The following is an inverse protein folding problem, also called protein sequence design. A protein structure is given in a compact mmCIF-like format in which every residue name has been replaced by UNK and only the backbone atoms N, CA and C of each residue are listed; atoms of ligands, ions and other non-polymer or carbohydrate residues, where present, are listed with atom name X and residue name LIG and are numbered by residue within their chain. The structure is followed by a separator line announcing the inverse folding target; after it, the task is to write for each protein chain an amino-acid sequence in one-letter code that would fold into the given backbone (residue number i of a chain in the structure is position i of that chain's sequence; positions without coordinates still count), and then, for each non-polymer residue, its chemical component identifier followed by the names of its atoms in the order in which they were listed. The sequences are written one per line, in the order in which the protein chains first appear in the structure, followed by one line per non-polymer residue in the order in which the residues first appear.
data_IF_970707772675
#
_entry.id   IF_970707772675
#
_cell.length_a   1.000
_cell.length_b   1.000
_cell.length_c   1.000
_cell.angle_alpha   90.00
_cell.angle_beta   90.00
_cell.angle_gamma   90.00
#
_symmetry.space_group_name_H-M   'P 1'
#
loop_
_entity.id
_entity.type
_entity.pdbx_description
1 polymer ?
#
# COMPACT_ATOMS: atom_id res chain seq x y z
N UNK A 1 -43.78 24.71 50.73
CA UNK A 1 -42.03 24.64 50.58
C UNK A 1 -41.75 24.38 49.23
N UNK A 2 -40.86 25.64 48.61
CA UNK A 2 -41.18 25.65 46.85
C UNK A 2 -39.32 25.25 47.18
N UNK A 3 -39.51 24.20 46.60
CA UNK A 3 -37.98 23.72 45.94
C UNK A 3 -37.72 24.49 44.08
N UNK A 4 -36.71 25.18 44.18
CA UNK A 4 -36.79 26.23 42.68
C UNK A 4 -35.93 25.09 41.72
N UNK A 5 -36.14 24.68 40.99
CA UNK A 5 -35.55 23.87 39.72
C UNK A 5 -34.54 24.77 39.23
N UNK A 6 -33.30 24.50 39.44
CA UNK A 6 -32.47 25.54 38.52
C UNK A 6 -31.97 24.76 37.13
N UNK A 7 -32.74 25.24 35.93
CA UNK A 7 -31.88 25.10 34.92
C UNK A 7 -30.81 26.25 34.58
N UNK A 8 -29.66 25.75 34.26
CA UNK A 8 -28.73 26.34 33.94
C UNK A 8 -28.64 26.21 32.31
N UNK A 9 -28.72 27.16 31.14
CA UNK A 9 -28.51 27.11 30.26
C UNK A 9 -27.06 26.86 29.50
N UNK A 10 -26.23 25.89 29.46
CA UNK A 10 -24.92 25.79 28.33
C UNK A 10 -25.09 26.46 26.99
N UNK A 11 -25.02 27.95 26.89
CA UNK A 11 -25.03 28.30 25.82
C UNK A 11 -23.14 28.07 25.36
N UNK A 12 -23.11 27.37 24.64
CA UNK A 12 -21.74 27.40 24.04
C UNK A 12 -21.36 28.21 22.48
N UNK A 13 -21.25 29.69 22.91
CA UNK A 13 -20.96 30.24 21.49
C UNK A 13 -19.90 29.91 20.04
N UNK A 14 -20.15 29.79 19.12
CA UNK A 14 -19.23 29.55 18.28
C UNK A 14 -17.54 30.00 18.53
N UNK A 15 -16.62 29.29 18.21
CA UNK A 15 -15.01 29.57 17.71
C UNK A 15 -15.34 30.55 17.13
N UNK A 16 -14.57 31.49 16.90
CA UNK A 16 -14.24 32.77 15.39
C UNK A 16 -12.90 31.92 14.79
N UNK A 17 -13.16 31.80 13.37
CA UNK A 17 -12.59 31.51 12.56
C UNK A 17 -11.16 32.39 12.39
N UNK A 18 -10.44 31.72 12.93
CA UNK A 18 -8.63 32.31 12.65
C UNK A 18 -8.28 32.33 11.27
N UNK A 19 -7.88 34.02 10.97
CA UNK A 19 -7.78 34.29 9.67
C UNK A 19 -6.03 33.79 9.55
N UNK A 20 -5.52 33.09 8.65
CA UNK A 20 -4.45 32.64 8.35
C UNK A 20 -3.54 34.42 8.21
N UNK A 21 -2.68 34.94 8.50
CA UNK A 21 -2.48 35.85 7.99
C UNK A 21 -1.12 35.59 6.90
N UNK A 22 -0.67 36.35 6.10
CA UNK A 22 0.14 36.22 5.26
C UNK A 22 1.31 36.59 5.26
N UNK A 23 2.29 35.39 5.37
CA UNK A 23 3.44 35.56 5.31
C UNK A 23 4.33 35.74 4.21
N UNK A 24 4.48 37.04 3.68
CA UNK A 24 5.00 37.21 2.83
C UNK A 24 6.85 37.38 2.74
N UNK A 25 7.33 36.78 1.56
CA UNK A 25 8.77 36.95 1.64
C UNK A 25 10.00 36.28 2.48
N UNK A 26 10.84 35.50 1.83
CA UNK A 26 12.09 35.77 1.22
C UNK A 26 12.67 34.65 0.75
N UNK A 27 13.65 34.05 -0.18
CA UNK A 27 14.00 34.05 -1.56
C UNK A 27 14.52 32.88 -1.49
N UNK A 28 14.85 32.16 -2.62
CA UNK A 28 15.65 30.85 -3.03
C UNK A 28 15.64 30.45 -4.81
N UNK A 29 15.22 31.78 -5.69
CA UNK A 29 15.49 31.55 -6.71
C UNK A 29 15.63 31.96 -7.51
N UNK A 30 16.96 32.30 -7.99
CA UNK A 30 17.98 32.67 -8.48
C UNK A 30 19.02 31.84 -8.59
N UNK A 31 19.92 30.63 -9.17
CA UNK A 31 20.98 30.48 -10.01
C UNK A 31 20.48 30.17 -11.51
N UNK A 32 19.67 29.69 -12.38
CA UNK A 32 19.42 29.06 -13.44
C UNK A 32 18.61 30.13 -14.09
N UNK A 33 17.91 31.16 -13.32
CA UNK A 33 17.99 32.41 -14.84
C UNK A 33 19.06 33.22 -15.28
N UNK A 34 20.45 33.20 -14.50
CA UNK A 34 21.35 33.93 -14.56
C UNK A 34 22.46 33.33 -15.79
N UNK A 35 22.10 31.96 -15.34
CA UNK A 35 23.15 31.17 -16.88
C UNK A 35 22.32 31.83 -18.54
N UNK A 36 21.02 30.90 -18.13
CA UNK A 36 20.39 31.35 -19.28
C UNK A 36 20.87 33.00 -20.44
N UNK A 37 20.83 33.94 -19.28
CA UNK A 37 21.23 35.01 -19.85
C UNK A 37 22.54 35.55 -20.15
N UNK A 38 23.08 34.82 -19.80
CA UNK A 38 25.39 34.92 -19.81
C UNK A 38 25.58 34.16 -20.97
N UNK A 39 24.22 33.27 -21.28
CA UNK A 39 24.49 32.08 -23.00
C UNK A 39 24.53 33.15 -24.16
N UNK A 40 23.30 33.88 -23.49
CA UNK A 40 22.53 34.59 -24.68
C UNK A 40 23.02 35.77 -25.20
N UNK A 41 24.14 36.66 -23.82
CA UNK A 41 24.87 37.66 -24.16
C UNK A 41 26.27 37.37 -24.98
N UNK A 42 26.46 35.95 -24.48
CA UNK A 42 27.69 35.61 -25.76
C UNK A 42 27.48 35.09 -26.91
N UNK A 43 26.14 35.00 -27.11
CA UNK A 43 25.86 34.37 -28.61
C UNK A 43 25.31 35.63 -29.14
N UNK A 44 25.70 36.79 -28.68
CA UNK A 44 25.24 37.58 -29.84
C UNK A 44 26.25 38.92 -29.76
N UNK A 45 27.00 38.88 -29.62
CA UNK A 45 28.50 39.32 -29.79
C UNK A 45 29.64 38.85 -31.46
N UNK A 46 29.35 37.41 -31.53
CA UNK A 46 30.20 36.71 -32.81
C UNK A 46 29.12 37.56 -33.83
N UNK A 47 30.23 38.20 -34.21
CA UNK A 47 29.75 38.74 -35.84
C UNK A 47 30.88 37.51 -36.60
N UNK A 48 30.04 37.04 -37.67
CA UNK A 48 30.53 36.19 -38.46
C UNK A 48 30.82 36.88 -40.07
N UNK A 49 32.13 36.80 -40.24
CA UNK A 49 32.67 37.19 -41.97
C UNK A 49 31.74 36.97 -42.73
N UNK A 50 31.42 37.69 -43.68
CA UNK A 50 30.57 37.05 -45.09
C UNK A 50 32.13 36.80 -45.95
N UNK A 51 31.46 35.19 -46.02
CA UNK A 51 32.36 34.38 -47.27
C UNK A 51 32.26 32.72 -47.18
N UNK A 52 32.32 32.32 -48.06
CA UNK A 52 32.23 31.03 -48.53
C UNK A 52 30.88 30.11 -48.63
N UNK A 53 30.20 30.46 -49.69
CA UNK A 53 29.44 29.56 -50.54
C UNK A 53 29.56 27.84 -49.90
N UNK A 54 27.91 27.19 -50.17
CA UNK A 54 27.41 26.78 -50.75
C UNK A 54 27.06 25.17 -49.73
N UNK A 55 26.10 24.60 -49.79
CA UNK A 55 25.34 23.65 -50.13
C UNK A 55 23.80 23.23 -49.81
N UNK A 56 23.39 22.86 -51.00
CA UNK A 56 21.62 22.59 -51.18
C UNK A 56 21.29 20.91 -51.09
N UNK A 57 20.14 21.00 -50.40
CA UNK A 57 19.16 19.83 -51.05
C UNK A 57 18.18 19.49 -49.67
N UNK A 58 16.97 20.10 -50.34
CA UNK A 58 15.83 19.77 -50.32
C UNK A 58 15.06 18.21 -49.99
N UNK A 59 13.59 18.88 -50.03
CA UNK A 59 12.47 17.87 -49.29
C UNK A 59 12.69 16.63 -49.46
N UNK A 60 11.75 15.82 -49.26
CA UNK A 60 10.38 14.86 -49.27
C UNK A 60 11.24 13.49 -48.73
N UNK A 61 10.60 12.64 -48.47
CA UNK A 61 9.85 11.05 -48.04
C UNK A 61 8.33 10.83 -47.66
N UNK A 62 7.63 10.87 -47.95
CA UNK A 62 6.20 10.12 -47.86
C UNK A 62 6.80 9.06 -47.80
N UNK A 63 5.83 8.08 -46.91
CA UNK A 63 5.79 6.48 -47.00
C UNK A 63 4.23 6.15 -45.81
N UNK A 64 3.51 5.89 -46.63
CA UNK A 64 2.16 5.71 -45.67
C UNK A 64 1.91 3.78 -45.90
N UNK A 65 1.16 3.27 -44.97
CA UNK A 65 0.02 2.61 -44.44
C UNK A 65 0.44 1.30 -44.84
N UNK A 66 0.42 -0.12 -43.74
CA UNK A 66 -0.84 -0.89 -44.35
C UNK A 66 -1.21 -1.31 -42.99
N UNK A 67 -3.18 -2.01 -43.15
CA UNK A 67 -3.89 -2.04 -42.24
C UNK A 67 -3.56 -3.60 -42.27
N UNK A 68 -3.64 -4.45 -41.42
CA UNK A 68 -3.72 -6.00 -41.12
C UNK A 68 -5.46 -6.28 -40.87
N UNK A 69 -5.93 -6.99 -40.96
CA UNK A 69 -7.72 -6.84 -40.67
C UNK A 69 -7.46 -8.63 -40.25
N UNK A 70 -8.24 -8.13 -39.08
CA UNK A 70 -9.05 -9.58 -38.50
C UNK A 70 -9.46 -10.33 -39.33
N UNK A 71 -9.01 -11.66 -38.96
CA UNK A 71 -9.93 -12.98 -39.22
C UNK A 71 -10.38 -13.92 -37.74
N UNK A 72 -11.76 -13.89 -37.89
CA UNK A 72 -12.44 -15.03 -37.08
C UNK A 72 -12.70 -16.04 -37.89
N UNK A 73 -12.36 -17.33 -37.00
CA UNK A 73 -13.09 -18.38 -37.74
C UNK A 73 -14.00 -19.12 -36.99
N UNK A 74 -15.16 -19.09 -37.51
CA UNK A 74 -16.36 -20.18 -36.80
C UNK A 74 -15.75 -21.40 -37.66
N UNK A 75 -15.61 -22.76 -36.70
CA UNK A 75 -16.20 -24.22 -37.43
C UNK A 75 -17.11 -24.35 -36.44
N UNK A 76 -18.17 -25.23 -37.16
CA UNK A 76 -19.62 -26.02 -36.61
C UNK A 76 -19.19 -27.31 -36.21
N UNK A 77 -20.19 -27.94 -35.90
CA UNK A 77 -20.51 -29.69 -35.55
C UNK A 77 -19.53 -30.44 -34.82
N UNK A 78 -19.60 -31.18 -33.84
CA UNK A 78 -20.79 -32.00 -33.99
C UNK A 78 -20.60 -33.11 -32.67
N UNK A 79 -21.73 -33.20 -32.58
CA UNK A 79 -22.35 -34.55 -31.58
C UNK A 79 -21.61 -35.60 -30.64
N UNK A 80 -21.60 -35.65 -29.43
CA UNK A 80 -22.59 -37.45 -28.70
C UNK A 80 -22.96 -37.09 -27.10
N UNK A 81 -23.73 -37.63 -27.10
CA UNK A 81 -24.72 -37.92 -26.02
C UNK A 81 -23.54 -39.42 -25.00
N UNK A 82 -23.48 -38.40 -23.48
CA UNK A 82 -24.16 -40.10 -22.69
C UNK A 82 -24.56 -39.25 -21.31
N UNK A 83 -25.63 -39.93 -21.41
CA UNK A 83 -26.33 -40.36 -19.65
C UNK A 83 -25.82 -40.80 -18.62
N UNK A 84 -25.65 -40.54 -17.67
CA UNK A 84 -26.01 -41.53 -16.53
C UNK A 84 -26.50 -40.56 -15.18
N UNK A 85 -27.71 -40.96 -14.72
CA UNK A 85 -28.59 -40.79 -13.17
C UNK A 85 -27.85 -40.93 -12.27
N UNK A 86 -28.43 -41.11 -10.97
CA UNK A 86 -28.56 -41.27 -9.99
C UNK A 86 -27.23 -41.84 -8.98
N UNK A 87 -27.71 -41.19 -7.76
CA UNK A 87 -28.47 -40.88 -6.72
C UNK A 87 -28.68 -40.90 -5.76
N UNK A 88 -28.84 -40.17 -4.79
CA UNK A 88 -28.74 -39.72 -3.47
C UNK A 88 -28.95 -40.79 -2.28
N UNK A 89 -28.33 -41.13 -1.20
CA UNK A 89 -29.09 -41.63 -0.34
C UNK A 89 -28.36 -41.76 1.27
N UNK A 90 -29.70 -42.03 1.63
CA UNK A 90 -29.86 -41.12 3.22
C UNK A 90 -29.34 -41.34 5.05
N UNK A 91 -28.93 -40.92 5.56
CA UNK A 91 -28.61 -41.22 6.76
C UNK A 91 -28.62 -42.45 7.47
N UNK A 92 -28.03 -43.40 8.34
CA UNK A 92 -28.28 -43.95 9.58
C UNK A 92 -27.50 -44.24 10.62
N UNK A 93 -27.48 -43.99 11.51
CA UNK A 93 -26.78 -44.02 13.22
C UNK A 93 -27.36 -45.44 13.44
N UNK A 94 -25.79 -46.04 14.08
CA UNK A 94 -26.42 -47.72 14.99
C UNK A 94 -25.69 -47.54 16.13
N UNK A 95 -26.33 -47.40 17.04
CA UNK A 95 -25.76 -47.47 18.78
C UNK A 95 -25.75 -48.75 18.78
N UNK A 96 -24.81 -49.30 19.22
CA UNK A 96 -24.55 -50.32 20.52
C UNK A 96 -22.71 -50.74 20.73
N UNK A 97 -22.66 -50.99 22.25
CA UNK A 97 -22.04 -52.40 22.84
C UNK A 97 -20.63 -53.03 22.72
N UNK A 98 -20.59 -53.18 23.66
CA UNK A 98 -18.39 -53.19 24.23
C UNK A 98 -17.85 -54.18 24.08
N UNK A 99 -16.90 -54.10 24.81
CA UNK A 99 -15.66 -55.31 24.86
C UNK A 99 -14.70 -55.64 23.69
N UNK A 100 -13.83 -54.44 23.82
CA UNK A 100 -12.48 -55.29 23.06
C UNK A 100 -11.36 -55.23 23.90
N UNK A 101 -10.46 -55.97 23.77
CA UNK A 101 -9.13 -55.94 24.96
C UNK A 101 -7.96 -55.10 25.44
N UNK A 102 -7.74 -54.55 26.57
CA UNK A 102 -7.27 -54.15 26.89
C UNK A 102 -5.74 -53.81 26.29
N UNK A 103 -5.03 -53.44 25.36
CA UNK A 103 -3.66 -53.25 24.80
C UNK A 103 -2.92 -52.42 25.69
N UNK A 104 -2.32 -53.75 26.78
CA UNK A 104 -1.00 -52.87 27.77
C UNK A 104 0.09 -52.59 26.72
N UNK A 105 0.49 -51.37 26.39
CA UNK A 105 1.21 -50.70 25.61
C UNK A 105 2.22 -50.74 26.95
N UNK A 106 3.34 -51.55 26.25
CA UNK A 106 4.73 -51.78 27.23
C UNK A 106 5.20 -50.82 26.65
N UNK A 107 5.79 -49.97 27.72
CA UNK A 107 7.05 -48.93 27.58
C UNK A 107 8.33 -49.37 27.32
N UNK A 108 8.49 -49.05 26.05
CA UNK A 108 9.41 -49.30 25.27
C UNK A 108 11.45 -49.17 26.17
N UNK A 109 12.04 -49.98 26.25
CA UNK A 109 12.83 -49.96 27.25
C UNK A 109 13.80 -48.42 27.32
N UNK A 110 14.40 -48.08 28.06
CA UNK A 110 15.02 -47.09 28.25
C UNK A 110 16.61 -47.24 27.93
N UNK A 111 16.88 -47.01 26.66
CA UNK A 111 17.66 -47.05 26.05
C UNK A 111 19.07 -45.48 26.65
N UNK A 112 19.66 -46.23 26.79
CA UNK A 112 20.94 -45.46 27.92
C UNK A 112 21.85 -44.28 26.99
N UNK A 113 21.81 -43.48 27.71
CA UNK A 113 22.97 -42.05 26.80
C UNK A 113 24.27 -42.72 26.40
N UNK A 114 24.42 -42.31 25.06
CA UNK A 114 26.08 -42.46 24.57
C UNK A 114 26.18 -41.58 23.42
N UNK A 115 27.14 -40.54 23.36
CA UNK A 115 27.93 -39.68 22.34
C UNK A 115 26.99 -39.04 20.78
N UNK A 116 26.29 -38.03 21.25
CA UNK A 116 26.64 -36.27 20.56
C UNK A 116 25.54 -35.48 21.25
N UNK A 117 26.09 -34.72 21.94
CA UNK A 117 25.40 -33.94 22.57
C UNK A 117 25.30 -32.69 21.45
N UNK A 118 24.41 -32.65 20.96
CA UNK A 118 24.09 -31.42 20.30
C UNK A 118 22.75 -30.95 21.21
N UNK A 119 23.33 -29.72 21.58
CA UNK A 119 22.58 -28.72 22.75
C UNK A 119 21.65 -28.37 21.12
N UNK A 120 20.65 -28.24 21.23
CA UNK A 120 19.85 -27.55 20.14
C UNK A 120 19.77 -26.36 20.71
N UNK A 121 20.75 -25.66 20.57
CA UNK A 121 20.41 -24.00 21.06
C UNK A 121 19.11 -23.66 20.07
N UNK A 122 18.18 -22.89 21.45
CA UNK A 122 17.28 -22.39 21.01
C UNK A 122 17.26 -21.14 20.48
N UNK A 123 17.07 -20.90 19.32
CA UNK A 123 17.22 -19.73 18.84
C UNK A 123 16.89 -19.14 19.05
N UNK A 124 17.94 -17.94 20.10
CA UNK A 124 16.94 -16.38 20.73
C UNK A 124 16.37 -16.10 19.75
N UNK A 125 14.96 -16.04 19.57
CA UNK A 125 13.97 -15.36 19.03
C UNK A 125 14.25 -13.69 18.84
N UNK A 126 14.48 -13.38 17.80
CA UNK A 126 15.02 -11.81 17.68
C UNK A 126 13.89 -10.75 18.23
N UNK A 127 14.61 -9.53 18.15
CA UNK A 127 13.58 -8.39 18.89
C UNK A 127 12.73 -7.97 17.83
N UNK A 128 11.78 -7.92 17.84
CA UNK A 128 11.03 -7.31 16.62
C UNK A 128 10.44 -5.56 16.75
N UNK A 129 10.54 -5.29 15.36
CA UNK A 129 10.40 -3.80 14.97
C UNK A 129 8.92 -3.64 14.68
N UNK A 130 8.24 -2.29 14.95
CA UNK A 130 7.15 -2.02 14.82
C UNK A 130 7.19 -0.85 13.84
N UNK A 131 6.61 -0.75 12.52
CA UNK A 131 6.86 0.00 11.17
C UNK A 131 5.46 0.52 10.94
N UNK A 132 4.51 1.36 11.26
CA UNK A 132 3.19 1.93 11.06
C UNK A 132 4.14 2.98 9.33
N UNK A 133 3.43 3.11 8.42
CA UNK A 133 3.28 4.23 7.40
C UNK A 133 1.69 4.73 6.75
N UNK A 134 1.88 5.70 7.15
CA UNK A 134 0.80 6.43 6.73
C UNK A 134 1.19 7.06 5.79
N UNK A 135 0.29 7.41 4.33
CA UNK A 135 0.46 7.38 3.36
C UNK A 135 -0.88 7.66 2.30
N UNK A 136 -0.53 8.25 0.98
CA UNK A 136 -1.73 8.39 -0.02
C UNK A 136 -1.53 8.17 -1.41
N UNK A 137 -2.49 7.83 -2.10
CA UNK A 137 -2.02 6.67 -3.56
C UNK A 137 -1.16 7.57 -4.26
N UNK A 138 -1.48 8.52 -4.54
CA UNK A 138 -1.11 10.14 -5.63
C UNK A 138 -0.14 11.11 -5.36
N UNK A 139 0.16 10.84 -3.96
CA UNK A 139 1.66 11.89 -3.46
C UNK A 139 2.60 11.43 -4.23
N UNK A 140 3.63 12.37 -5.37
CA UNK A 140 4.72 12.33 -5.04
C UNK A 140 5.90 11.90 -4.11
N UNK A 141 5.66 12.15 -3.35
CA UNK A 141 6.48 11.99 -2.54
C UNK A 141 6.69 10.69 -1.46
N UNK A 142 5.64 10.42 -1.37
CA UNK A 142 4.83 8.49 -0.93
C UNK A 142 5.24 7.91 -2.20
N UNK A 143 4.79 8.31 -2.89
CA UNK A 143 5.13 7.31 -4.23
C UNK A 143 6.75 7.51 -4.37
N UNK A 144 7.44 8.21 -4.43
CA UNK A 144 8.91 8.26 -4.05
C UNK A 144 9.12 6.83 -3.25
N UNK A 145 8.96 7.38 -1.51
CA UNK A 145 9.32 6.39 -0.44
C UNK A 145 8.91 5.34 -0.73
N UNK A 146 7.27 4.87 -1.39
CA UNK A 146 7.15 3.63 -1.55
C UNK A 146 8.15 2.93 -2.67
N UNK A 147 8.64 2.99 -3.68
CA UNK A 147 9.33 2.69 -4.59
C UNK A 147 10.89 2.54 -4.60
N UNK A 148 11.50 3.72 -3.45
CA UNK A 148 13.05 3.93 -3.14
C UNK A 148 13.29 3.38 -1.66
N UNK A 149 12.06 3.33 -0.84
CA UNK A 149 12.34 3.02 0.40
C UNK A 149 11.62 1.88 0.82
N UNK A 150 10.57 1.57 0.87
CA UNK A 150 9.63 0.94 1.17
C UNK A 150 9.48 -0.81 0.42
N UNK A 151 9.82 -0.90 -0.32
CA UNK A 151 9.68 -1.69 -1.67
C UNK A 151 10.87 -2.58 -1.34
N UNK A 152 12.16 -1.68 -1.26
CA UNK A 152 13.54 -1.90 -0.87
C UNK A 152 13.89 -2.81 0.15
N UNK A 153 13.69 -1.98 1.25
CA UNK A 153 13.67 -2.64 2.83
C UNK A 153 12.91 -3.84 3.00
N UNK A 154 11.70 -3.69 2.43
CA UNK A 154 10.91 -5.04 2.27
C UNK A 154 10.82 -6.24 1.65
N UNK A 155 11.69 -5.96 0.76
CA UNK A 155 11.95 -7.28 -0.08
C UNK A 155 13.57 -7.75 0.57
N UNK A 156 13.90 -6.62 1.20
CA UNK A 156 15.27 -7.49 1.78
C UNK A 156 15.16 -8.03 3.79
N UNK A 157 14.31 -7.17 4.41
CA UNK A 157 14.22 -7.37 5.22
C UNK A 157 12.68 -8.35 5.81
N UNK A 158 11.63 -8.44 5.00
CA UNK A 158 10.58 -8.85 5.35
C UNK A 158 10.83 -10.56 5.66
N UNK A 159 11.52 -11.30 4.96
CA UNK A 159 11.92 -12.37 5.39
C UNK A 159 12.78 -12.93 6.49
N UNK A 160 13.16 -11.50 7.51
CA UNK A 160 13.27 -11.69 8.65
C UNK A 160 12.33 -12.36 9.62
N UNK A 161 10.90 -11.94 8.67
CA UNK A 161 9.79 -11.99 10.00
C UNK A 161 9.90 -11.52 11.95
N UNK A 162 10.70 -10.47 11.06
CA UNK A 162 11.26 -9.55 12.61
C UNK A 162 10.30 -8.04 12.45
N UNK A 163 9.73 -7.62 11.59
CA UNK A 163 9.23 -6.77 11.22
C UNK A 163 7.16 -6.48 11.15
N UNK A 164 6.69 -5.73 11.96
CA UNK A 164 5.33 -6.19 11.94
C UNK A 164 4.82 -4.51 11.29
N UNK A 165 4.57 -4.86 10.34
CA UNK A 165 4.24 -3.52 9.33
C UNK A 165 2.76 -3.46 9.16
N UNK A 166 2.85 -1.86 9.56
CA UNK A 166 1.04 -1.24 9.35
C UNK A 166 1.20 -0.20 7.84
N UNK A 167 0.16 -0.67 7.00
CA UNK A 167 0.17 0.58 5.99
C UNK A 167 -1.49 1.35 6.42
N UNK A 168 -1.19 2.79 6.88
CA UNK A 168 -2.57 3.23 6.47
C UNK A 168 -2.66 4.65 5.22
N UNK A 169 -3.20 3.98 4.01
CA UNK A 169 -2.90 4.93 3.02
C UNK A 169 -4.58 5.64 3.77
N UNK A 170 -4.70 6.94 3.78
CA UNK A 170 -5.58 7.88 3.94
C UNK A 170 -5.20 9.57 3.17
N UNK A 171 -3.87 9.46 3.81
CA UNK A 171 -3.25 11.20 3.61
C UNK A 171 -3.59 12.10 4.66
N UNK A 172 -4.27 12.86 3.51
CA UNK A 172 -5.01 14.06 4.61
C UNK A 172 -6.57 14.32 3.73
N UNK A 173 -7.00 13.19 3.63
CA UNK A 173 -8.44 13.36 3.16
C UNK A 173 -9.33 13.42 4.33
N UNK A 174 -10.52 13.85 4.16
CA UNK A 174 -11.56 14.05 4.96
C UNK A 174 -12.75 12.95 4.46
N UNK A 175 -12.95 12.35 5.57
CA UNK A 175 -14.48 11.37 5.29
C UNK A 175 -15.50 12.33 6.18
N UNK A 176 -16.64 12.15 5.73
CA UNK A 176 -17.93 11.82 6.14
C UNK A 176 -18.80 11.21 6.15
N UNK A 177 -19.32 10.60 7.91
CA UNK A 177 -20.44 9.48 7.14
C UNK A 177 -21.48 10.00 6.86
N UNK A 178 -22.54 9.23 5.58
CA UNK A 178 -23.85 9.29 4.56
C UNK A 178 -24.50 8.83 5.32
N UNK A 179 -25.93 9.21 5.16
CA UNK A 179 -27.46 8.36 5.40
C UNK A 179 -27.47 7.56 4.43
N UNK A 180 -27.15 6.25 4.30
CA UNK A 180 -27.73 5.35 3.53
C UNK A 180 -28.77 4.62 3.69
N UNK A 181 -29.71 4.39 2.70
CA UNK A 181 -31.40 3.02 2.94
C UNK A 181 -30.57 2.39 3.81
N UNK A 182 -29.61 1.50 3.73
CA UNK A 182 -29.49 0.59 4.68
C UNK A 182 -28.14 0.78 4.62
N UNK A 183 -28.02 1.32 6.02
CA UNK A 183 -26.33 0.65 7.22
C UNK A 183 -25.63 2.15 7.06
N UNK A 184 -24.69 2.24 7.69
CA UNK A 184 -23.46 3.19 7.81
C UNK A 184 -22.45 3.34 6.75
N UNK A 185 -23.04 4.06 5.64
CA UNK A 185 -22.02 4.69 4.63
C UNK A 185 -20.95 5.70 4.89
N UNK A 186 -20.02 6.53 3.89
CA UNK A 186 -18.78 7.25 4.04
C UNK A 186 -18.53 7.90 2.62
N UNK A 187 -18.52 9.25 2.34
CA UNK A 187 -18.05 9.81 1.56
C UNK A 187 -16.54 10.00 2.45
N UNK A 188 -15.52 10.54 1.04
CA UNK A 188 -14.22 11.01 1.52
C UNK A 188 -14.20 12.14 0.76
N UNK A 189 -13.25 12.81 0.84
CA UNK A 189 -12.80 13.94 -0.03
C UNK A 189 -11.40 13.41 -0.06
N UNK A 190 -10.41 13.42 -1.10
CA UNK A 190 -9.24 13.59 -1.34
C UNK A 190 -8.22 14.77 -1.92
N UNK A 191 -7.10 14.42 -1.64
CA UNK A 191 -6.68 16.07 -2.18
C UNK A 191 -6.24 15.99 -3.53
N UNK A 192 -5.59 14.51 -4.19
CA UNK A 192 -5.76 14.41 -5.74
C UNK A 192 -6.96 14.02 -6.12
N UNK A 193 -8.04 14.46 -5.45
CA UNK A 193 -9.42 13.81 -6.40
C UNK A 193 -10.05 12.53 -6.16
N UNK A 194 -11.09 12.19 -6.49
CA UNK A 194 -11.94 10.73 -6.66
C UNK A 194 -11.02 9.53 -6.72
N UNK A 195 -9.63 9.90 -7.70
CA UNK A 195 -8.73 8.54 -7.97
C UNK A 195 -7.85 8.26 -6.83
N UNK A 196 -7.71 8.94 -6.05
CA UNK A 196 -6.71 8.80 -5.24
C UNK A 196 -7.86 8.12 -4.07
N UNK A 197 -8.75 8.61 -3.71
CA UNK A 197 -9.67 8.01 -2.62
C UNK A 197 -9.99 6.50 -3.17
N UNK A 198 -10.53 6.25 -4.35
CA UNK A 198 -10.55 4.88 -4.63
C UNK A 198 -9.68 4.06 -4.84
N UNK A 199 -8.06 4.71 -5.32
CA UNK A 199 -6.71 3.65 -4.73
C UNK A 199 -6.19 3.56 -3.39
N UNK A 200 -6.87 4.84 -2.71
CA UNK A 200 -7.05 4.79 -1.77
C UNK A 200 -7.63 3.49 -0.65
N UNK A 201 -8.79 3.00 -1.53
CA UNK A 201 -10.02 1.60 -0.92
C UNK A 201 -9.12 0.96 -1.72
N UNK A 202 -8.95 0.63 -2.79
CA UNK A 202 -7.81 -0.59 -3.26
C UNK A 202 -6.60 -0.94 -2.22
N UNK A 203 -6.22 -0.15 -2.15
CA UNK A 203 -4.91 -0.72 -0.93
C UNK A 203 -5.19 -0.73 0.46
N UNK A 204 -6.54 -0.34 1.09
CA UNK A 204 -6.95 -0.28 2.16
C UNK A 204 -7.75 -2.19 2.04
N UNK A 205 -8.48 -2.23 1.31
CA UNK A 205 -9.22 -3.41 0.55
C UNK A 205 -7.96 -4.71 0.43
N UNK A 206 -6.60 -4.57 0.08
CA UNK A 206 -6.04 -5.27 0.12
C UNK A 206 -4.87 -5.61 1.39
N UNK A 207 -5.19 -4.53 1.93
CA UNK A 207 -4.49 -4.78 3.64
C UNK A 207 -5.20 -5.43 4.29
N UNK A 208 -7.18 -5.63 4.45
CA UNK A 208 -7.44 -6.38 4.88
C UNK A 208 -8.30 -7.63 4.57
N UNK A 209 -8.39 -8.01 3.19
CA UNK A 209 -8.19 -9.40 2.90
C UNK A 209 -7.77 -10.02 2.12
N UNK A 210 -6.18 -9.87 1.89
CA UNK A 210 -4.89 -10.50 1.86
C UNK A 210 -4.22 -10.93 3.29
N UNK A 211 -3.67 -12.21 3.01
CA UNK A 211 -3.73 -13.13 4.25
C UNK A 211 -2.46 -12.31 5.41
N UNK A 212 -1.62 -11.64 4.62
CA UNK A 212 -0.22 -11.23 5.52
C UNK A 212 0.18 -9.90 4.88
N UNK A 213 1.49 -9.21 5.35
CA UNK A 213 1.86 -8.62 4.07
C UNK A 213 3.16 -8.51 3.86
N UNK A 214 3.27 -10.05 3.31
CA UNK A 214 4.35 -10.56 2.14
C UNK A 214 3.68 -10.68 0.43
N UNK A 215 2.21 -10.83 1.13
CA UNK A 215 0.84 -10.20 -0.19
C UNK A 215 0.77 -8.90 -0.28
N UNK A 216 0.17 -8.83 0.96
CA UNK A 216 -0.13 -6.82 0.60
C UNK A 216 0.72 -6.15 0.44
N UNK A 217 2.19 -5.75 1.08
CA UNK A 217 2.89 -4.72 0.38
C UNK A 217 3.55 -4.74 -0.68
N UNK A 218 3.87 -5.83 -1.46
CA UNK A 218 3.76 -5.59 -3.24
C UNK A 218 2.37 -5.08 -3.86
N UNK A 219 1.02 -5.55 -3.44
CA UNK A 219 0.23 -4.99 -4.08
C UNK A 219 -0.33 -3.38 -3.97
N UNK A 220 0.03 -3.17 -2.77
CA UNK A 220 0.26 -1.77 -2.24
C UNK A 220 1.13 -0.96 -3.10
N UNK A 221 2.39 -1.60 -3.00
CA UNK A 221 3.42 -0.63 -4.08
C UNK A 221 3.48 -1.05 -5.16
N UNK A 222 2.85 -1.32 -5.92
CA UNK A 222 2.20 -2.02 -7.24
C UNK A 222 1.32 -0.63 -7.83
N UNK A 223 0.16 -0.26 -6.91
CA UNK A 223 -1.31 0.21 -7.01
C UNK A 223 -0.83 1.99 -6.65
N UNK A 224 0.10 2.23 -6.09
CA UNK A 224 0.85 3.47 -5.69
C UNK A 224 1.17 4.55 -6.60
N UNK A 225 0.76 5.47 -7.22
CA UNK A 225 0.73 6.30 -8.18
C UNK A 225 -0.25 5.88 -9.73
N UNK A 226 -0.99 4.67 -9.44
CA UNK A 226 -1.50 4.58 -10.67
C UNK A 226 -2.43 5.88 -11.10
N UNK A 227 -2.75 5.70 -12.12
CA UNK A 227 -3.43 7.15 -13.16
C UNK A 227 -5.42 6.71 -12.40
N UNK A 228 -5.74 5.16 -12.37
CA UNK A 228 -6.81 5.04 -12.04
C UNK A 228 -7.04 3.77 -11.23
N UNK A 229 -8.27 3.35 -10.60
CA UNK A 229 -8.43 2.08 -9.57
C UNK A 229 -8.39 0.91 -11.15
N UNK A 230 -9.36 1.38 -12.55
CA UNK A 230 -9.49 0.51 -13.86
C UNK A 230 -7.53 -0.35 -13.90
N UNK A 231 -6.74 0.72 -13.94
CA UNK A 231 -5.47 0.71 -14.11
C UNK A 231 -4.64 -0.26 -13.72
N UNK A 232 -5.07 0.03 -11.90
CA UNK A 232 -4.08 -0.58 -11.06
C UNK A 232 -4.74 -2.28 -11.33
N UNK A 233 -6.18 -2.39 -11.35
CA UNK A 233 -6.78 -4.09 -11.26
C UNK A 233 -5.78 -4.23 -12.98
N UNK A 234 -5.84 -3.77 -13.98
CA UNK A 234 -5.12 -4.05 -15.16
C UNK A 234 -4.18 -4.69 -14.98
N UNK A 235 -2.69 -3.71 -14.02
CA UNK A 235 -1.84 -3.74 -14.18
C UNK A 235 -1.03 -4.74 -12.98
N UNK A 236 -1.62 -4.46 -11.62
CA UNK A 236 -1.04 -5.17 -10.50
C UNK A 236 -2.03 -6.42 -10.17
N UNK A 237 -3.30 -6.52 -10.88
CA UNK A 237 -4.07 -7.95 -10.38
C UNK A 237 -4.89 -8.69 -11.53
N UNK A 238 -3.77 -8.52 -12.74
CA UNK A 238 -3.88 -9.62 -13.86
C UNK A 238 -3.71 -10.56 -13.44
N UNK A 239 -4.77 -11.66 -13.60
CA UNK A 239 -4.66 -13.05 -13.07
C UNK A 239 -4.39 -13.60 -11.73
N UNK A 240 -4.67 -12.36 -10.27
CA UNK A 240 -4.36 -12.62 -9.34
C UNK A 240 -5.61 -13.28 -8.65
N UNK A 241 -5.97 -14.30 -8.05
CA UNK A 241 -6.90 -15.01 -7.64
C UNK A 241 -7.98 -13.96 -6.55
N UNK A 242 -7.51 -12.95 -6.27
CA UNK A 242 -8.63 -12.49 -4.98
C UNK A 242 -8.58 -11.15 -6.25
N UNK A 243 -8.53 -11.02 -6.84
CA UNK A 243 -9.10 -9.62 -8.31
C UNK A 243 -10.60 -9.64 -7.64
N UNK A 244 -11.29 -9.96 -8.18
CA UNK A 244 -12.93 -9.77 -7.98
C UNK A 244 -13.15 -9.84 -6.88
N UNK A 245 -12.92 -10.03 -5.68
CA UNK A 245 -13.17 -9.63 -4.28
C UNK A 245 -12.30 -8.04 -3.94
N UNK A 246 -11.15 -8.07 -4.77
CA UNK A 246 -10.95 -6.49 -4.53
C UNK A 246 -11.49 -5.29 -5.17
N UNK A 247 -12.21 -5.86 -6.22
CA UNK A 247 -12.68 -5.19 -6.97
C UNK A 247 -14.18 -4.84 -6.36
N UNK A 248 -14.60 -5.65 -5.76
CA UNK A 248 -15.99 -5.23 -5.06
C UNK A 248 -15.92 -4.62 -4.04
N UNK A 249 -14.67 -4.88 -3.16
CA UNK A 249 -14.36 -4.18 -1.76
C UNK A 249 -14.14 -2.55 -2.38
N UNK A 250 -13.06 -2.52 -3.33
CA UNK A 250 -12.71 -1.24 -3.71
C UNK A 250 -13.51 -0.27 -4.04
N UNK A 251 -14.44 -0.76 -4.95
CA UNK A 251 -15.43 0.12 -5.55
C UNK A 251 -17.03 0.06 -4.65
N UNK A 252 -17.12 -0.55 -3.64
CA UNK A 252 -17.89 -0.80 -2.78
C UNK A 252 -17.96 -0.04 -1.12
N UNK A 253 -18.78 -0.18 -0.61
CA UNK A 253 -19.23 0.43 1.07
C UNK A 253 -18.02 -0.22 1.90
N UNK A 254 -17.24 -1.08 1.41
CA UNK A 254 -16.64 -1.88 2.78
C UNK A 254 -15.38 -1.13 2.13
N UNK A 255 -14.75 -0.66 0.56
CA UNK A 255 -13.32 0.17 0.97
C UNK A 255 -13.63 1.08 1.41
N UNK A 256 -15.00 2.16 1.16
CA UNK A 256 -14.93 3.13 1.43
C UNK A 256 -15.30 3.26 3.20
N UNK A 257 -15.62 2.75 3.91
CA UNK A 257 -15.46 2.17 5.08
C UNK A 257 -14.30 1.95 6.05
N UNK A 258 -13.36 1.27 5.10
CA UNK A 258 -11.91 0.83 5.45
C UNK A 258 -10.96 2.17 5.61
N UNK A 259 -11.74 3.06 4.65
CA UNK A 259 -10.81 3.92 4.00
C UNK A 259 -10.85 5.18 5.47
N UNK A 260 -12.78 5.20 5.49
CA UNK A 260 -12.79 6.24 6.60
C UNK A 260 -12.05 5.53 8.18
N UNK A 261 -12.41 4.36 8.15
CA UNK A 261 -11.61 3.88 9.33
C UNK A 261 -9.88 4.38 9.48
N UNK A 262 -8.91 4.26 8.46
CA UNK A 262 -7.64 4.82 7.89
C UNK A 262 -7.50 6.29 8.36
N UNK A 263 -8.80 7.06 8.45
CA UNK A 263 -8.86 8.23 8.61
C UNK A 263 -8.89 8.39 10.30
N UNK A 264 -9.80 7.77 10.64
CA UNK A 264 -9.78 7.78 12.34
C UNK A 264 -8.51 7.40 12.77
N UNK A 265 -7.27 6.48 12.29
CA UNK A 265 -6.00 6.03 12.45
C UNK A 265 -4.81 7.63 12.66
N UNK A 266 -5.24 7.96 11.15
CA UNK A 266 -4.29 9.15 10.84
C UNK A 266 -5.23 10.38 11.64
N UNK A 267 -6.06 10.51 12.36
CA UNK A 267 -6.41 11.75 13.22
C UNK A 267 -6.29 11.27 14.58
N UNK A 268 -6.03 10.18 14.94
CA UNK A 268 -5.49 10.16 15.95
C UNK A 268 -3.60 10.21 16.44
N UNK A 269 -3.01 10.93 15.05
CA UNK A 269 -2.03 11.56 15.16
C UNK A 269 -1.71 12.60 15.69
N UNK A 270 -3.37 13.51 15.91
CA UNK A 270 -3.40 14.46 16.23
C UNK A 270 -2.43 15.91 15.23
N UNK A 271 -2.39 17.05 15.94
CA UNK A 271 -1.91 18.43 15.37
C UNK A 271 -0.32 18.67 14.44
N UNK A 272 0.03 17.34 14.80
CA UNK A 272 1.53 17.23 14.53
C UNK A 272 1.75 16.41 12.97
N UNK A 273 0.57 15.87 12.66
CA UNK A 273 0.30 15.26 11.45
C UNK A 273 0.24 15.96 10.15
N UNK A 274 1.42 16.89 9.52
CA UNK A 274 1.51 17.43 8.74
C UNK A 274 2.02 17.09 7.13
N UNK A 275 2.54 16.07 6.78
CA UNK A 275 3.40 15.42 5.90
C UNK A 275 2.43 14.19 5.55
N UNK A 276 3.16 13.66 4.18
CA UNK A 276 2.87 11.93 3.91
C UNK A 276 4.33 11.94 3.11
N UNK A 277 4.58 11.31 3.05
CA UNK A 277 4.65 9.69 3.95
C UNK A 277 5.33 10.17 5.61
N UNK A 278 4.38 9.74 6.47
CA UNK A 278 4.56 9.73 7.76
C UNK A 278 4.90 7.80 8.24
N UNK A 279 6.38 7.87 8.58
CA UNK A 279 6.70 6.72 8.99
C UNK A 279 6.97 6.75 10.52
N UNK A 280 6.81 5.78 11.31
CA UNK A 280 6.88 5.58 12.22
C UNK A 280 7.69 4.43 13.02
N UNK A 281 8.71 4.43 13.53
CA UNK A 281 9.74 2.93 14.22
C UNK A 281 9.10 2.98 15.65
N UNK A 282 8.62 1.91 15.83
CA UNK A 282 8.27 1.92 17.55
C UNK A 282 7.94 2.87 18.38
N UNK A 283 6.50 3.56 17.69
CA UNK A 283 5.88 4.09 18.38
C UNK A 283 5.87 5.67 17.93
N UNK A 284 7.42 5.98 17.72
CA UNK A 284 7.99 7.27 17.69
C UNK A 284 8.08 7.24 16.05
N UNK A 285 7.42 8.72 15.71
CA UNK A 285 7.95 9.32 14.62
C UNK A 285 9.35 9.36 14.07
N UNK A 286 9.60 9.24 12.48
CA UNK A 286 11.37 8.97 12.43
C UNK A 286 11.66 9.71 11.08
N UNK A 287 12.31 10.31 11.28
CA UNK A 287 12.25 11.48 9.96
C UNK A 287 13.12 11.12 8.98
N UNK A 288 14.28 10.08 9.67
CA UNK A 288 15.19 9.90 8.50
C UNK A 288 14.83 8.39 7.78
N UNK A 289 14.17 7.91 8.54
CA UNK A 289 13.26 6.28 8.09
C UNK A 289 13.13 6.87 6.56
N UNK A 290 12.52 8.31 5.86
CA UNK A 290 11.76 8.77 5.07
C UNK A 290 12.82 8.73 3.94
N UNK A 291 13.91 8.89 4.21
CA UNK A 291 14.85 8.83 3.31
C UNK A 291 15.85 7.57 3.15
N UNK A 292 16.11 6.92 4.48
CA UNK A 292 16.94 5.61 4.58
C UNK A 292 15.99 4.65 5.48
N UNK A 293 15.02 4.46 4.65
CA UNK A 293 14.10 3.16 5.93
C UNK A 293 14.99 1.51 6.34
N UNK A 294 15.70 1.20 5.60
CA UNK A 294 16.46 -0.06 5.77
C UNK A 294 17.10 0.36 6.65
N UNK A 295 18.02 1.10 6.78
CA UNK A 295 18.95 1.72 7.65
C UNK A 295 18.50 1.92 9.04
N UNK A 296 17.23 2.37 9.45
CA UNK A 296 16.47 2.54 10.42
C UNK A 296 15.87 1.55 10.95
N UNK A 297 15.43 0.88 10.27
CA UNK A 297 14.71 -0.74 10.55
C UNK A 297 16.42 -1.47 11.10
N UNK A 298 17.12 -1.40 10.30
CA UNK A 298 18.12 -2.21 10.79
C UNK A 298 19.45 -2.03 11.97
N UNK A 299 19.18 -0.57 12.51
CA UNK A 299 19.76 0.02 13.76
C UNK A 299 18.61 -0.66 14.62
N UNK A 300 17.24 -0.65 14.31
CA UNK A 300 16.19 -1.60 15.30
C UNK A 300 16.37 -3.00 15.63
N UNK A 301 16.54 -3.58 14.43
CA UNK A 301 17.09 -5.23 14.11
C UNK A 301 18.38 -5.82 14.63
N UNK A 302 18.52 -5.42 16.17
CA UNK A 302 20.35 -5.52 16.39
C UNK A 302 20.43 -7.33 17.43
N UNK A 303 19.36 -7.17 17.49
CA UNK A 303 19.20 -9.11 18.80
C UNK A 303 18.56 -9.80 18.55
N UNK A 304 19.47 -10.64 17.92
CA UNK A 304 21.05 -10.85 17.27
C UNK A 304 20.56 -10.00 15.99
N UNK A 305 21.58 -9.51 15.57
CA UNK A 305 21.14 -8.40 14.04
C UNK A 305 21.14 -9.31 12.93
N UNK A 306 20.11 -9.56 11.97
CA UNK A 306 20.11 -10.13 10.60
C UNK A 306 21.23 -9.93 9.86
N UNK A 307 21.85 -10.88 9.40
CA UNK A 307 22.54 -10.98 8.35
C UNK A 307 22.58 -9.93 7.18
N UNK A 308 21.26 -9.30 6.81
CA UNK A 308 20.74 -8.48 5.89
C UNK A 308 21.20 -6.70 6.25
N UNK A 309 21.51 -6.91 7.75
CA UNK A 309 21.67 -5.40 8.07
C UNK A 309 23.54 -5.41 8.62
N UNK A 310 24.24 -6.64 8.35
CA UNK A 310 25.50 -6.44 8.77
C UNK A 310 26.07 -4.75 8.07
N UNK A 311 25.98 -4.58 6.97
CA UNK A 311 26.54 -3.08 6.24
C UNK A 311 25.61 -2.11 6.53
N UNK A 312 25.22 -1.83 7.98
CA UNK A 312 24.64 -1.00 8.67
C UNK A 312 25.11 -1.03 10.39
N UNK A 313 25.80 -1.91 10.70
CA UNK A 313 26.13 -1.84 11.88
C UNK A 313 28.05 -1.61 12.49
#
# INVERSE_FOLDING_TARGET
MLFHSVHRPLHSSPVPFARCHRYLSRPYVYPLFFMLVLFLLVRWNAVPDPGTTGARFSSDDEIAFEDTKLQVEEGNDGDTNDIVDAEEDEAQTVKATEEGPKRVIQKPPFLEESALGQKTKLRKKGNMVSLIVYMEALCPDTTGFVRRQLLPAWARLGATNRINVTIVPFGKAQCARTEAEEGEDYRCECQHGQTECELNQLMNCAIDLLPDADSFVPLVGCVQGKESVSAAFKSCLAGHSSSDRLWKCAMGREGRHLHALAGNRTAAIGDAFNFVPWVVLDGRRDNDAFYALEENLCKRLNEPQPIQCIKFS
#
